data_IF_754841654064
#
_entry.id   IF_754841654064
#
_cell.length_a   1.000
_cell.length_b   1.000
_cell.length_c   1.000
_cell.angle_alpha   90.00
_cell.angle_beta   90.00
_cell.angle_gamma   90.00
#
_symmetry.space_group_name_H-M   'P 1'
#
loop_
_entity.id
_entity.type
_entity.pdbx_description
1 polymer ?
#
# COMPACT_ATOMS: atom_id res chain seq x y z
N UNK A 1 -48.75 39.10 60.60
CA UNK A 1 -49.58 38.54 59.43
C UNK A 1 -49.12 38.74 58.14
N UNK A 2 -48.34 38.12 57.94
CA UNK A 2 -48.42 37.58 56.11
C UNK A 2 -48.14 38.77 54.76
N UNK A 3 -46.65 39.04 55.16
CA UNK A 3 -45.69 39.25 53.60
C UNK A 3 -44.86 37.64 53.34
N UNK A 4 -46.02 36.93 52.78
CA UNK A 4 -45.00 35.55 52.51
C UNK A 4 -46.07 35.05 51.20
N UNK A 5 -46.01 35.38 50.40
CA UNK A 5 -46.15 34.49 49.17
C UNK A 5 -45.82 34.94 47.88
N UNK A 6 -45.05 35.97 47.91
CA UNK A 6 -44.66 36.43 46.39
C UNK A 6 -43.06 36.28 46.35
N UNK A 7 -42.33 35.16 46.66
CA UNK A 7 -40.78 34.58 46.19
C UNK A 7 -41.04 33.38 46.40
N UNK A 8 -42.31 32.15 45.83
CA UNK A 8 -42.09 30.97 45.50
C UNK A 8 -42.73 30.73 43.92
N UNK A 9 -42.73 31.72 43.26
CA UNK A 9 -43.12 30.96 41.46
C UNK A 9 -41.83 32.11 40.63
N UNK A 10 -40.56 32.12 41.26
CA UNK A 10 -39.96 32.47 40.31
C UNK A 10 -38.24 31.44 40.44
N UNK A 11 -38.92 30.22 40.95
CA UNK A 11 -37.54 29.25 40.47
C UNK A 11 -37.73 27.77 40.00
N UNK A 12 -38.40 28.11 38.89
CA UNK A 12 -38.36 26.96 37.59
C UNK A 12 -38.02 27.97 36.68
N UNK A 13 -37.80 29.01 36.03
CA UNK A 13 -36.84 29.09 34.57
C UNK A 13 -35.73 30.05 35.06
N UNK A 14 -34.42 29.49 35.77
CA UNK A 14 -33.16 29.15 35.07
C UNK A 14 -32.46 27.96 34.53
N UNK A 15 -33.14 27.18 34.10
CA UNK A 15 -32.98 25.95 32.94
C UNK A 15 -32.57 26.34 31.27
N UNK A 16 -32.24 27.23 31.17
CA UNK A 16 -31.87 27.58 29.96
C UNK A 16 -30.81 28.83 30.24
N UNK A 17 -29.76 29.48 30.08
CA UNK A 17 -28.77 29.31 29.33
C UNK A 17 -27.15 28.09 29.73
N UNK A 18 -26.40 27.25 30.19
CA UNK A 18 -25.88 26.65 29.87
C UNK A 18 -25.52 26.54 28.51
N UNK A 19 -24.73 26.96 27.60
CA UNK A 19 -24.42 26.47 26.12
C UNK A 19 -23.98 25.52 26.10
N UNK A 20 -25.15 24.59 25.70
CA UNK A 20 -25.08 22.80 25.17
C UNK A 20 -24.52 22.98 23.90
N UNK A 21 -23.18 23.77 23.65
CA UNK A 21 -22.59 22.83 22.93
C UNK A 21 -22.51 21.61 22.87
N UNK A 22 -23.39 20.96 22.12
CA UNK A 22 -23.55 19.87 21.64
C UNK A 22 -22.35 19.73 20.70
N UNK A 23 -21.22 19.99 20.98
CA UNK A 23 -19.74 19.51 20.47
C UNK A 23 -20.01 18.43 20.03
N UNK A 24 -20.82 17.47 19.09
CA UNK A 24 -20.69 15.97 18.41
C UNK A 24 -19.55 15.53 18.84
N UNK A 25 -19.04 14.70 19.34
CA UNK A 25 -17.42 14.26 19.47
C UNK A 25 -17.57 13.51 18.25
N UNK A 26 -16.03 13.64 17.79
CA UNK A 26 -16.35 12.44 16.32
C UNK A 26 -16.18 10.90 16.93
N UNK A 27 -16.90 10.03 15.81
CA UNK A 27 -17.01 8.76 16.46
C UNK A 27 -15.92 8.10 16.21
N UNK A 28 -15.16 8.18 17.52
CA UNK A 28 -13.96 6.62 17.64
C UNK A 28 -14.02 4.92 17.24
N UNK A 29 -13.34 4.37 16.90
CA UNK A 29 -13.59 3.05 17.17
C UNK A 29 -14.13 2.43 15.27
N UNK A 30 -14.02 3.45 14.58
CA UNK A 30 -14.07 3.21 13.22
C UNK A 30 -12.50 2.19 12.32
N UNK A 31 -13.76 1.22 11.74
CA UNK A 31 -12.69 0.35 10.74
C UNK A 31 -12.42 0.54 9.44
N UNK A 32 -11.43 0.62 8.87
CA UNK A 32 -11.16 0.96 7.07
C UNK A 32 -10.73 -0.92 6.71
N UNK A 33 -11.63 -1.00 5.43
CA UNK A 33 -11.53 -2.34 5.25
C UNK A 33 -10.75 -1.34 3.36
N UNK A 34 -9.75 -2.81 3.10
CA UNK A 34 -9.22 -2.84 1.72
C UNK A 34 -10.18 -3.54 0.88
N UNK A 35 -10.04 -3.73 -0.30
CA UNK A 35 -10.93 -4.36 -1.12
C UNK A 35 -11.04 -5.88 -0.81
N UNK A 36 -12.10 -6.42 -0.90
CA UNK A 36 -11.88 -8.00 -0.36
C UNK A 36 -12.00 -7.68 0.83
N UNK A 37 -11.92 -7.00 1.87
CA UNK A 37 -11.35 -7.10 3.40
C UNK A 37 -10.17 -7.76 3.03
N UNK A 38 -9.28 -7.48 2.02
CA UNK A 38 -7.76 -7.52 2.64
C UNK A 38 -7.32 -6.14 4.01
N UNK A 39 -6.42 -6.83 4.45
CA UNK A 39 -5.60 -6.20 5.64
C UNK A 39 -4.12 -5.29 5.11
N UNK A 40 -3.70 -6.21 4.33
CA UNK A 40 -2.56 -6.07 3.58
C UNK A 40 -2.97 -6.26 1.73
N UNK A 41 -2.57 -5.62 1.05
CA UNK A 41 -2.41 -5.40 -0.25
C UNK A 41 -1.08 -5.05 -0.76
N UNK A 42 -0.33 -6.21 -1.98
CA UNK A 42 0.39 -5.64 -2.68
C UNK A 42 0.38 -6.06 -4.14
N UNK A 43 0.41 -4.74 -4.60
CA UNK A 43 0.19 -3.91 -5.76
C UNK A 43 0.59 -4.81 -6.98
N UNK A 44 1.92 -5.43 -6.72
CA UNK A 44 2.49 -6.04 -7.82
C UNK A 44 2.47 -7.60 -7.90
N UNK A 45 1.85 -8.30 -6.97
CA UNK A 45 1.02 -9.56 -7.11
C UNK A 45 -0.41 -10.01 -7.73
N UNK A 46 -0.49 -10.23 -8.99
CA UNK A 46 -1.80 -10.59 -9.17
C UNK A 46 -2.47 -9.70 -10.43
N UNK A 47 -1.77 -8.83 -11.10
CA UNK A 47 -2.58 -8.10 -12.13
C UNK A 47 -3.82 -7.12 -11.39
N UNK A 48 -3.79 -7.02 -10.27
CA UNK A 48 -4.13 -5.83 -9.43
C UNK A 48 -4.23 -4.42 -10.10
N UNK A 49 -5.60 -3.86 -10.28
CA UNK A 49 -5.72 -2.25 -11.31
C UNK A 49 -4.88 -1.70 -9.88
N UNK A 50 -4.21 -0.67 -9.75
CA UNK A 50 -3.40 0.53 -9.23
C UNK A 50 -4.17 0.95 -8.73
N UNK A 51 -5.69 1.11 -9.00
CA UNK A 51 -6.89 1.82 -8.27
C UNK A 51 -7.33 0.70 -7.25
N UNK A 52 -7.38 1.20 -6.09
CA UNK A 52 -7.85 0.15 -5.07
C UNK A 52 -9.36 0.89 -4.44
N UNK A 53 -10.04 0.03 -4.02
CA UNK A 53 -11.29 0.82 -3.15
C UNK A 53 -11.46 0.67 -1.72
N UNK A 54 -11.49 1.46 -1.16
CA UNK A 54 -11.56 1.37 0.72
C UNK A 54 -12.77 1.59 0.82
N UNK A 55 -13.39 0.88 1.59
CA UNK A 55 -14.70 1.18 2.31
C UNK A 55 -14.33 1.22 3.98
N UNK A 56 -14.97 2.00 4.76
CA UNK A 56 -15.00 2.76 5.92
C UNK A 56 -16.31 1.87 6.59
N UNK A 57 -16.66 1.02 7.91
CA UNK A 57 -17.25 0.93 8.34
C UNK A 57 -18.06 1.82 9.28
N UNK A 58 -18.72 2.81 8.64
CA UNK A 58 -19.48 3.98 9.40
C UNK A 58 -20.63 4.54 9.67
N UNK A 59 -21.00 4.57 10.28
CA UNK A 59 -22.83 4.98 10.37
C UNK A 59 -23.00 6.57 10.65
N UNK A 60 -23.44 7.25 9.36
CA UNK A 60 -23.45 8.18 9.53
C UNK A 60 -23.21 9.73 9.61
N UNK A 61 -21.67 9.55 9.13
CA UNK A 61 -21.02 11.10 9.33
C UNK A 61 -20.07 11.01 7.82
N UNK A 62 -20.15 12.05 7.07
CA UNK A 62 -18.65 12.11 6.40
C UNK A 62 -17.69 11.76 6.66
N UNK A 63 -16.90 10.72 5.34
CA UNK A 63 -15.98 10.00 5.60
C UNK A 63 -14.76 10.78 4.30
N UNK A 64 -13.50 10.79 4.88
CA UNK A 64 -12.23 11.31 3.95
C UNK A 64 -11.41 9.93 4.36
N UNK A 65 -10.90 10.05 3.38
CA UNK A 65 -9.50 8.64 3.07
C UNK A 65 -8.41 9.79 2.87
N UNK A 66 -7.18 9.09 3.64
CA UNK A 66 -5.71 9.61 3.15
C UNK A 66 -5.26 8.44 3.20
N UNK A 67 -3.72 8.55 2.30
CA UNK A 67 -2.73 7.85 2.48
C UNK A 67 -1.30 8.27 2.78
N UNK A 68 -0.56 8.06 3.16
CA UNK A 68 0.82 8.48 3.95
C UNK A 68 1.59 7.36 3.22
N UNK A 69 3.24 7.90 3.22
CA UNK A 69 4.08 6.66 2.35
C UNK A 69 4.93 6.27 3.69
N UNK A 70 6.10 5.95 3.55
CA UNK A 70 6.64 4.96 4.73
C UNK A 70 7.65 6.30 5.72
N UNK A 71 7.06 7.45 5.41
CA UNK A 71 8.13 8.53 5.86
C UNK A 71 6.88 8.96 7.16
N UNK A 72 5.48 8.55 6.84
CA UNK A 72 4.46 9.08 7.24
C UNK A 72 3.60 10.98 6.70
N UNK A 73 4.08 10.83 5.37
CA UNK A 73 3.99 12.27 5.20
C UNK A 73 2.45 11.61 4.10
N UNK A 74 1.28 12.86 3.64
CA UNK A 74 0.31 12.18 3.38
C UNK A 74 0.96 12.58 1.58
N UNK A 75 0.42 11.34 1.01
CA UNK A 75 0.86 11.42 -0.32
C UNK A 75 -0.73 11.43 -1.04
N UNK A 76 -2.05 11.50 -0.52
CA UNK A 76 -3.07 11.29 -1.08
C UNK A 76 -4.38 11.77 -0.13
N UNK A 77 -5.25 12.59 -0.06
CA UNK A 77 -6.43 13.35 1.04
C UNK A 77 -7.30 13.54 0.16
N UNK A 78 -8.75 13.00 0.25
CA UNK A 78 -9.87 12.93 -0.31
C UNK A 78 -10.82 12.46 0.24
N UNK A 79 -12.08 12.58 -0.43
CA UNK A 79 -13.30 12.06 -0.16
C UNK A 79 -13.70 10.99 -0.79
N UNK A 80 -13.09 10.42 -1.54
CA UNK A 80 -13.12 9.68 -2.69
C UNK A 80 -12.25 8.23 -1.73
N UNK A 81 -13.18 6.91 -2.03
CA UNK A 81 -12.25 6.16 -1.02
C UNK A 81 -11.60 5.12 -2.10
N UNK A 82 -11.78 5.36 -3.65
CA UNK A 82 -11.34 5.06 -4.58
C UNK A 82 -9.97 5.86 -5.24
N UNK A 83 -8.80 4.94 -4.64
CA UNK A 83 -7.53 5.70 -4.67
C UNK A 83 -6.55 5.02 -5.81
N UNK A 84 -6.15 5.98 -7.17
CA UNK A 84 -5.30 5.16 -7.80
C UNK A 84 -3.33 5.32 -7.19
N UNK A 85 -2.84 4.39 -6.83
CA UNK A 85 -1.34 4.13 -6.27
C UNK A 85 -0.36 4.68 -7.06
N UNK A 86 -0.47 4.34 -8.62
CA UNK A 86 0.51 4.10 -9.55
C UNK A 86 1.00 5.74 -9.89
N UNK A 87 0.60 6.77 -9.27
CA UNK A 87 0.47 8.48 -9.34
C UNK A 87 1.04 8.80 -8.08
N UNK A 88 1.11 7.83 -7.40
CA UNK A 88 1.89 8.03 -5.76
C UNK A 88 3.18 8.35 -5.73
N UNK A 89 4.09 9.02 -5.01
CA UNK A 89 5.08 8.91 -4.87
C UNK A 89 5.62 7.86 -3.81
N UNK A 90 6.44 6.94 -3.74
CA UNK A 90 6.94 6.16 -2.97
C UNK A 90 6.11 4.75 -3.38
N UNK A 91 6.52 3.56 -2.47
CA UNK A 91 6.28 2.07 -2.62
C UNK A 91 5.94 1.35 -1.34
N UNK A 92 5.43 2.29 -0.79
CA UNK A 92 5.02 1.72 0.66
C UNK A 92 3.44 2.76 1.53
N UNK A 93 2.97 2.49 1.30
CA UNK A 93 1.82 3.61 1.96
C UNK A 93 0.64 2.74 2.99
N UNK A 94 0.31 3.48 3.41
CA UNK A 94 -0.46 3.46 4.72
C UNK A 94 -1.82 4.31 4.32
N UNK A 95 -2.64 2.79 4.22
CA UNK A 95 -4.59 3.56 3.86
C UNK A 95 -4.71 3.93 5.14
N UNK A 96 -5.45 5.19 5.26
CA UNK A 96 -6.55 5.24 6.75
C UNK A 96 -8.04 6.05 5.89
N UNK A 97 -8.71 5.90 7.28
CA UNK A 97 -10.42 6.43 6.52
C UNK A 97 -10.67 7.50 7.67
N UNK A 98 -11.27 8.55 7.69
CA UNK A 98 -11.50 9.68 8.95
C UNK A 98 -12.72 9.78 8.59
N UNK A 99 -13.65 9.59 9.58
CA UNK A 99 -14.73 10.83 9.59
C UNK A 99 -14.29 12.72 10.27
N UNK A 100 -15.01 13.33 9.83
CA UNK A 100 -14.90 15.01 10.10
C UNK A 100 -16.15 15.56 10.33
N UNK A 101 -15.65 17.31 10.80
CA UNK A 101 -17.05 18.19 10.95
C UNK A 101 -16.04 19.24 10.65
N UNK A 102 -16.98 20.24 9.71
CA UNK A 102 -16.09 21.30 8.47
C UNK A 102 -15.17 21.03 7.30
N UNK A 103 -14.43 21.93 7.04
CA UNK A 103 -13.62 21.50 6.02
C UNK A 103 -12.73 20.98 6.51
N UNK A 104 -12.16 20.30 4.91
CA UNK A 104 -10.37 19.54 4.72
C UNK A 104 -9.72 20.95 4.91
N UNK A 105 -8.69 20.60 6.09
CA UNK A 105 -7.32 21.20 6.43
C UNK A 105 -6.21 20.84 5.26
N UNK A 106 -5.98 19.79 6.60
CA UNK A 106 -4.37 18.86 5.96
C UNK A 106 -4.30 19.18 4.12
N UNK A 107 -2.89 18.79 3.41
CA UNK A 107 -2.73 19.05 2.09
C UNK A 107 -1.88 17.89 2.38
N UNK A 108 -1.50 17.21 0.60
CA UNK A 108 -0.22 16.65 -0.02
C UNK A 108 0.56 17.12 0.60
N UNK A 109 1.65 16.42 1.75
CA UNK A 109 3.11 16.85 1.78
C UNK A 109 2.90 17.03 3.38
N UNK A 110 1.93 17.19 4.00
CA UNK A 110 2.05 17.76 5.40
C UNK A 110 1.88 15.93 6.04
N UNK A 111 3.17 16.38 7.07
CA UNK A 111 2.93 14.99 8.45
C UNK A 111 1.65 14.25 8.46
N UNK A 112 1.53 12.76 9.59
CA UNK A 112 0.13 12.89 9.70
C UNK A 112 0.37 13.38 11.17
N UNK A 113 -0.57 13.35 11.81
CA UNK A 113 -0.93 14.13 12.72
C UNK A 113 -1.01 15.68 12.88
N UNK A 114 -1.12 16.20 12.13
CA UNK A 114 -1.35 17.47 11.23
C UNK A 114 -3.13 17.37 11.41
N UNK A 115 -3.51 18.81 11.68
CA UNK A 115 -4.80 18.80 11.68
C UNK A 115 -5.85 18.62 10.78
N UNK A 116 -6.30 17.71 10.91
CA UNK A 116 -6.94 17.22 9.51
C UNK A 116 -7.92 17.97 9.05
N UNK A 117 -8.73 18.49 9.49
CA UNK A 117 -9.97 19.03 9.12
C UNK A 117 -9.95 20.32 10.45
N UNK A 118 -11.02 21.70 10.43
CA UNK A 118 -11.04 22.58 10.73
C UNK A 118 -11.82 22.42 11.92
N UNK A 119 -12.89 20.82 12.00
CA UNK A 119 -13.59 21.03 13.14
C UNK A 119 -13.16 19.40 13.95
N UNK A 120 -13.80 18.84 14.33
CA UNK A 120 -13.62 17.37 15.03
C UNK A 120 -12.99 16.88 13.54
N UNK A 121 -11.84 15.64 14.41
CA UNK A 121 -12.32 14.24 13.17
C UNK A 121 -11.55 13.09 14.30
N UNK A 122 -11.46 12.08 13.53
CA UNK A 122 -11.31 10.67 14.14
C UNK A 122 -10.35 9.91 13.14
N UNK A 123 -9.69 9.36 13.23
CA UNK A 123 -8.98 8.09 12.15
C UNK A 123 -9.62 6.84 12.58
N UNK A 124 -9.79 6.01 11.58
CA UNK A 124 -9.83 4.66 11.66
C UNK A 124 -8.56 4.24 12.94
N UNK A 125 -8.82 3.07 13.72
CA UNK A 125 -8.47 2.82 14.34
C UNK A 125 -7.06 1.47 14.11
N UNK A 126 -7.51 0.58 12.71
CA UNK A 126 -6.63 0.12 11.87
C UNK A 126 -6.53 1.25 10.79
N UNK A 127 -5.09 0.51 10.07
CA UNK A 127 -4.45 0.98 8.31
C UNK A 127 -5.24 -0.26 7.34
N UNK A 128 -4.56 0.09 6.64
CA UNK A 128 -4.87 -0.63 5.27
C UNK A 128 -3.16 -0.45 4.55
N UNK A 129 -2.31 -1.59 4.31
CA UNK A 129 -0.87 -1.46 4.11
C UNK A 129 -1.25 -1.95 2.36
N UNK A 130 -0.72 -0.94 2.22
CA UNK A 130 -0.41 -1.37 0.32
C UNK A 130 1.16 -1.48 -0.21
N UNK A 131 1.77 -1.99 -0.43
CA UNK A 131 3.17 -2.22 -1.40
C UNK A 131 3.41 -2.01 -2.83
N UNK A 132 4.19 -1.25 -3.36
CA UNK A 132 4.08 -1.35 -4.56
C UNK A 132 5.70 -2.02 -5.05
N UNK A 133 5.68 -3.05 -4.56
CA UNK A 133 7.26 -3.45 -4.34
C UNK A 133 7.36 -4.07 -5.96
N UNK A 134 7.92 -3.69 -6.89
CA UNK A 134 8.71 -4.52 -8.40
C UNK A 134 9.01 -6.04 -7.71
N UNK A 135 8.29 -6.53 -8.05
CA UNK A 135 9.61 -7.86 -7.94
C UNK A 135 10.65 -8.36 -8.75
N UNK A 136 11.70 -8.61 -7.58
CA UNK A 136 12.91 -8.61 -8.21
C UNK A 136 12.97 -9.95 -8.44
N UNK A 137 13.88 -10.34 -9.28
CA UNK A 137 14.15 -11.98 -9.78
C UNK A 137 15.50 -12.66 -9.19
N UNK A 138 16.04 -11.82 -8.16
CA UNK A 138 17.42 -12.28 -7.76
C UNK A 138 18.25 -12.27 -8.32
N UNK A 139 19.66 -13.37 -7.68
CA UNK A 139 20.95 -12.69 -8.11
C UNK A 139 20.41 -14.34 -8.88
N UNK A 140 21.04 -14.43 -9.98
CA UNK A 140 20.94 -16.12 -11.08
C UNK A 140 22.62 -16.65 -10.64
N UNK A 141 22.71 -17.78 -10.10
CA UNK A 141 23.62 -18.48 -9.79
C UNK A 141 23.54 -19.96 -10.40
N UNK A 142 24.38 -20.70 -10.92
CA UNK A 142 24.12 -22.22 -11.10
C UNK A 142 23.95 -23.00 -9.72
N UNK A 143 23.08 -24.02 -9.69
CA UNK A 143 22.58 -25.20 -8.84
C UNK A 143 23.93 -25.54 -7.56
N UNK A 144 25.24 -25.19 -8.18
CA UNK A 144 26.04 -25.25 -7.19
C UNK A 144 26.52 -23.90 -6.86
N UNK A 145 25.89 -22.85 -7.04
CA UNK A 145 26.00 -21.68 -6.14
C UNK A 145 27.39 -20.48 -7.11
N UNK A 146 27.76 -20.64 -7.97
CA UNK A 146 28.76 -20.29 -8.81
C UNK A 146 28.22 -19.23 -9.73
N UNK A 147 28.95 -18.29 -10.04
CA UNK A 147 28.26 -17.09 -10.81
C UNK A 147 28.89 -17.09 -12.62
N UNK A 148 30.35 -17.70 -12.83
CA UNK A 148 30.36 -18.64 -13.69
C UNK A 148 30.61 -20.11 -13.95
N UNK A 149 30.58 -20.44 -15.13
CA UNK A 149 30.52 -22.14 -15.51
C UNK A 149 30.47 -21.70 -17.02
N UNK A 150 31.73 -23.34 -17.73
CA UNK A 150 32.95 -23.20 -18.22
C UNK A 150 31.70 -24.39 -19.13
N UNK A 151 31.53 -24.70 -20.38
CA UNK A 151 31.01 -25.87 -21.43
C UNK A 151 32.08 -25.84 -22.73
N UNK A 152 31.86 -26.80 -22.98
CA UNK A 152 32.08 -27.36 -24.24
C UNK A 152 31.16 -27.52 -25.73
N UNK A 153 31.18 -26.45 -25.98
CA UNK A 153 29.97 -26.40 -27.15
C UNK A 153 30.54 -27.06 -28.43
N UNK A 154 30.08 -28.43 -28.87
CA UNK A 154 29.80 -29.11 -30.30
C UNK A 154 30.91 -30.04 -30.23
N UNK A 155 31.22 -30.45 -28.96
CA UNK A 155 31.77 -31.67 -28.70
C UNK A 155 30.84 -33.26 -28.94
N UNK A 156 29.80 -32.62 -29.40
CA UNK A 156 28.69 -34.03 -29.58
C UNK A 156 27.68 -34.53 -27.66
N UNK A 157 28.45 -34.16 -26.58
CA UNK A 157 27.69 -34.08 -25.12
C UNK A 157 27.20 -33.04 -25.12
N UNK A 158 25.93 -33.02 -24.49
CA UNK A 158 25.32 -31.98 -23.99
C UNK A 158 25.61 -31.51 -22.62
N UNK A 159 25.89 -29.95 -22.72
CA UNK A 159 26.36 -29.46 -22.04
C UNK A 159 25.25 -28.40 -21.08
N UNK A 160 24.34 -29.00 -20.10
CA UNK A 160 23.47 -28.77 -19.67
C UNK A 160 23.54 -27.89 -18.37
N UNK A 161 23.57 -26.60 -18.44
CA UNK A 161 23.46 -25.88 -17.18
C UNK A 161 22.52 -25.42 -16.68
N UNK A 162 21.97 -25.59 -14.87
CA UNK A 162 20.90 -25.00 -14.44
C UNK A 162 21.31 -24.10 -13.46
N UNK A 163 20.24 -23.67 -13.40
CA UNK A 163 20.11 -22.18 -12.35
C UNK A 163 19.09 -22.29 -11.41
N UNK A 164 19.66 -21.05 -10.44
CA UNK A 164 18.97 -21.09 -9.16
C UNK A 164 19.05 -19.91 -9.17
N UNK A 165 18.27 -18.76 -8.15
CA UNK A 165 17.74 -17.77 -7.71
C UNK A 165 17.97 -17.92 -6.27
N UNK A 166 18.39 -16.37 -6.18
CA UNK A 166 19.07 -16.23 -4.45
C UNK A 166 18.06 -14.61 -4.19
N UNK A 167 17.21 -14.28 -3.31
CA UNK A 167 17.10 -13.18 -3.04
C UNK A 167 15.78 -12.83 -3.81
N UNK A 168 14.94 -13.72 -4.94
CA UNK A 168 13.77 -13.60 -5.40
C UNK A 168 12.68 -12.55 -4.62
N UNK A 169 11.58 -12.09 -5.41
CA UNK A 169 10.58 -11.86 -4.46
C UNK A 169 9.63 -13.18 -4.57
N UNK A 170 9.03 -13.01 -3.09
CA UNK A 170 8.88 -14.72 -3.04
C UNK A 170 7.22 -14.49 -3.65
N UNK A 171 6.78 -15.57 -4.48
CA UNK A 171 5.78 -15.62 -5.03
C UNK A 171 5.83 -14.89 -6.54
N UNK A 172 6.62 -14.30 -6.89
CA UNK A 172 6.71 -13.25 -7.88
C UNK A 172 7.08 -14.59 -9.44
N UNK A 173 6.89 -14.20 -10.46
CA UNK A 173 6.99 -15.02 -11.47
C UNK A 173 8.10 -14.26 -12.13
N UNK A 174 9.00 -15.11 -12.87
CA UNK A 174 10.43 -15.00 -13.49
C UNK A 174 10.57 -15.75 -14.33
N UNK A 175 11.55 -15.45 -15.41
CA UNK A 175 11.99 -16.41 -16.52
C UNK A 175 13.05 -16.16 -16.95
N UNK A 176 14.26 -17.39 -16.97
CA UNK A 176 15.67 -16.73 -17.26
C UNK A 176 15.59 -16.29 -18.69
N UNK A 177 16.71 -15.49 -19.12
CA UNK A 177 17.04 -14.86 -20.78
C UNK A 177 18.89 -14.96 -20.48
N UNK A 178 18.86 -15.75 -22.07
CA UNK A 178 20.52 -16.13 -22.12
C UNK A 178 20.55 -15.11 -23.34
N UNK A 179 21.90 -14.30 -22.94
CA UNK A 179 21.57 -13.36 -23.92
C UNK A 179 23.31 -13.51 -24.26
N UNK A 180 23.88 -13.32 -25.58
CA UNK A 180 25.38 -12.55 -26.14
C UNK A 180 26.18 -11.88 -25.14
N UNK A 181 27.39 -11.66 -25.74
CA UNK A 181 28.86 -10.74 -25.00
C UNK A 181 28.18 -9.20 -25.13
N UNK A 182 27.39 -9.05 -26.44
CA UNK A 182 26.37 -7.80 -26.93
C UNK A 182 25.09 -7.60 -25.75
N UNK A 183 24.60 -8.51 -24.89
CA UNK A 183 23.26 -8.05 -24.70
C UNK A 183 22.20 -8.53 -25.66
N UNK A 184 22.12 -9.13 -26.56
CA UNK A 184 21.10 -9.69 -27.86
C UNK A 184 20.70 -10.55 -27.10
N UNK A 185 19.40 -11.15 -27.04
CA UNK A 185 18.65 -12.16 -26.37
C UNK A 185 18.88 -13.33 -27.46
N UNK A 186 19.61 -14.62 -26.96
CA UNK A 186 19.39 -15.82 -28.01
C UNK A 186 18.17 -16.52 -27.24
N UNK A 187 17.69 -16.77 -26.58
CA UNK A 187 16.81 -17.21 -25.91
C UNK A 187 15.94 -16.82 -24.68
N UNK A 188 14.83 -17.44 -24.70
CA UNK A 188 13.87 -17.27 -23.17
C UNK A 188 13.33 -18.51 -22.87
N UNK A 189 13.96 -18.81 -21.30
CA UNK A 189 13.68 -19.94 -20.93
C UNK A 189 12.34 -20.47 -20.44
N UNK A 190 11.77 -21.47 -20.56
CA UNK A 190 10.05 -21.88 -19.85
C UNK A 190 10.89 -22.70 -18.69
N UNK A 191 11.73 -23.34 -18.27
CA UNK A 191 12.60 -23.76 -16.89
C UNK A 191 13.83 -23.29 -16.41
N UNK A 192 14.28 -23.53 -15.97
CA UNK A 192 15.44 -23.39 -14.92
C UNK A 192 17.20 -24.38 -15.48
N UNK A 193 17.44 -24.99 -16.67
CA UNK A 193 18.68 -24.70 -17.60
C UNK A 193 18.43 -24.76 -19.52
N UNK A 194 19.38 -24.76 -19.85
CA UNK A 194 19.82 -24.84 -21.13
C UNK A 194 21.19 -25.70 -21.22
N UNK A 195 20.77 -26.30 -22.70
CA UNK A 195 21.73 -27.14 -22.91
C UNK A 195 22.87 -25.86 -24.06
N UNK A 196 23.66 -25.96 -23.59
CA UNK A 196 24.54 -24.67 -25.00
C UNK A 196 25.57 -25.62 -25.81
N UNK A 197 25.09 -27.06 -26.33
CA UNK A 197 26.05 -27.80 -27.05
C UNK A 197 25.71 -27.06 -28.28
N UNK A 198 24.42 -26.52 -28.54
CA UNK A 198 24.33 -26.35 -30.13
C UNK A 198 24.96 -24.17 -30.36
N UNK A 199 25.23 -23.92 -28.92
CA UNK A 199 25.88 -22.19 -29.10
C UNK A 199 27.23 -22.28 -29.72
N UNK A 200 27.26 -20.80 -30.09
CA UNK A 200 28.38 -20.48 -30.89
C UNK A 200 29.69 -20.39 -29.69
N UNK A 201 30.74 -20.60 -29.72
CA UNK A 201 31.81 -20.60 -29.05
C UNK A 201 31.78 -18.98 -28.01
N UNK A 202 31.91 -18.47 -27.30
CA UNK A 202 31.74 -17.19 -27.12
C UNK A 202 31.48 -17.29 -25.58
N UNK A 203 30.55 -15.66 -24.93
CA UNK A 203 30.00 -15.99 -23.60
C UNK A 203 29.15 -15.49 -24.04
N UNK A 204 27.98 -16.22 -23.10
CA UNK A 204 27.11 -16.06 -22.65
C UNK A 204 26.47 -15.86 -21.68
N UNK A 205 25.68 -14.89 -21.23
CA UNK A 205 25.20 -14.18 -20.01
C UNK A 205 23.67 -14.75 -19.61
N UNK A 206 22.97 -15.04 -18.15
CA UNK A 206 21.94 -15.39 -18.38
C UNK A 206 21.49 -14.83 -16.55
#
# INVERSE_FOLDING_TARGET
MNCKHLLFSFLLLICSIATLNAQFPCLNGMSINGPNGQGDIDLCQGGISSTLNFAANISAVPVGYLVVDENDVIVYIGLSGSINFAGLPGNSFQAYAFNFIGSLRARVGDPLGTPLTSGCYALTSNSISVSGNTPSAGTVSTDSGETEAFTCPGDGLADVVRFANTGATAGASFTYLVTDENNIITAVLSGDSVDFESDSVGVSRV
#
